data_IF_491581889599
#
_entry.id   IF_491581889599
#
_cell.length_a   1.000
_cell.length_b   1.000
_cell.length_c   1.000
_cell.angle_alpha   90.00
_cell.angle_beta   90.00
_cell.angle_gamma   90.00
#
_symmetry.space_group_name_H-M   'P 1'
#
loop_
_entity.id
_entity.type
_entity.pdbx_description
1 polymer ?
#
# COMPACT_ATOMS: atom_id res chain seq x y z
N UNK A 1 -5.17 4.17 -15.95
CA UNK A 1 -3.77 3.52 -16.64
C UNK A 1 -4.12 2.00 -16.48
N UNK A 2 -3.92 1.37 -17.41
CA UNK A 2 -4.32 -0.30 -17.17
C UNK A 2 -3.09 -0.78 -16.62
N UNK A 3 -3.02 -1.59 -15.58
CA UNK A 3 -2.29 -2.91 -14.65
C UNK A 3 -1.31 -3.34 -16.17
N UNK A 4 -2.00 -3.51 -16.85
CA UNK A 4 -1.28 -4.67 -18.05
C UNK A 4 -0.41 -3.84 -18.97
N UNK A 5 -0.45 -2.55 -19.29
CA UNK A 5 0.39 -1.80 -19.42
C UNK A 5 1.50 -1.36 -18.38
N UNK A 6 1.64 -1.17 -17.45
CA UNK A 6 2.33 -1.31 -16.74
C UNK A 6 3.61 -2.10 -16.14
N UNK A 7 2.73 -3.43 -16.37
CA UNK A 7 3.21 -4.81 -16.51
C UNK A 7 4.77 -5.13 -17.35
N UNK A 8 4.04 -5.04 -18.41
CA UNK A 8 4.79 -4.90 -20.32
C UNK A 8 5.76 -3.85 -19.85
N UNK A 9 5.79 -2.85 -19.60
CA UNK A 9 6.35 -1.94 -19.42
C UNK A 9 7.22 -1.77 -18.71
N UNK A 10 7.26 -2.63 -16.77
CA UNK A 10 8.53 -3.07 -16.24
C UNK A 10 8.92 -4.75 -16.55
N UNK A 11 8.37 -4.79 -17.60
CA UNK A 11 9.07 -6.62 -17.92
C UNK A 11 8.86 -7.75 -16.89
N UNK A 12 7.82 -7.40 -16.35
CA UNK A 12 7.33 -8.01 -15.15
C UNK A 12 7.71 -9.47 -15.49
N UNK A 13 7.09 -10.14 -16.74
CA UNK A 13 6.78 -12.03 -17.29
C UNK A 13 8.36 -11.98 -17.03
N UNK A 14 9.27 -11.43 -17.35
CA UNK A 14 11.06 -11.58 -17.00
C UNK A 14 11.59 -11.65 -15.90
N UNK A 15 10.55 -10.65 -15.02
CA UNK A 15 11.31 -10.60 -13.53
C UNK A 15 10.49 -12.29 -13.26
N UNK A 16 9.25 -12.05 -13.41
CA UNK A 16 8.73 -13.49 -12.29
C UNK A 16 9.18 -14.42 -12.84
N UNK A 17 9.69 -15.13 -14.07
CA UNK A 17 10.20 -15.70 -14.39
C UNK A 17 11.53 -16.69 -13.98
N UNK A 18 12.24 -15.66 -13.34
CA UNK A 18 13.24 -15.67 -12.51
C UNK A 18 13.09 -15.79 -11.07
N UNK A 19 11.62 -15.93 -10.65
CA UNK A 19 11.21 -16.52 -9.35
C UNK A 19 11.57 -14.95 -8.38
N UNK A 20 11.50 -13.99 -9.23
CA UNK A 20 11.37 -12.59 -8.07
C UNK A 20 10.01 -12.00 -8.45
N UNK A 21 8.97 -12.04 -7.20
CA UNK A 21 7.80 -12.04 -6.80
C UNK A 21 7.53 -11.07 -6.07
N UNK A 22 8.49 -10.83 -4.66
CA UNK A 22 8.50 -9.90 -3.99
C UNK A 22 8.06 -11.25 -2.48
N UNK A 23 8.28 -12.40 -2.58
CA UNK A 23 7.95 -13.52 -1.63
C UNK A 23 9.12 -13.15 -0.70
N UNK A 24 8.44 -13.29 0.54
CA UNK A 24 9.00 -12.32 1.84
C UNK A 24 9.62 -10.93 2.20
N UNK A 25 9.00 -10.53 1.10
CA UNK A 25 8.88 -8.74 1.13
C UNK A 25 7.56 -8.52 2.10
N UNK A 26 7.86 -7.24 3.04
CA UNK A 26 6.26 -7.15 3.48
C UNK A 26 6.67 -5.16 3.06
N UNK A 27 5.78 -4.81 2.74
CA UNK A 27 5.45 -3.54 2.32
C UNK A 27 4.37 -2.66 3.14
N UNK A 28 5.00 -2.26 4.31
CA UNK A 28 4.05 -1.20 5.03
C UNK A 28 3.07 0.06 3.94
N UNK A 29 2.16 0.15 4.20
CA UNK A 29 1.36 1.52 3.39
C UNK A 29 0.87 2.63 4.55
N UNK A 30 1.08 3.70 4.89
CA UNK A 30 0.26 4.66 4.88
C UNK A 30 -0.60 5.40 3.99
N UNK A 31 -2.02 4.88 3.99
CA UNK A 31 -2.99 5.19 3.44
C UNK A 31 -4.30 5.39 4.05
N UNK A 32 -4.99 5.47 2.94
CA UNK A 32 -6.19 5.59 3.75
C UNK A 32 -7.67 4.32 4.62
N UNK A 33 -6.58 3.20 4.31
CA UNK A 33 -6.67 1.78 4.65
C UNK A 33 -6.78 1.19 3.76
N UNK A 34 -6.96 -0.46 4.01
CA UNK A 34 -7.20 -1.72 2.73
C UNK A 34 -8.48 -2.01 2.89
N UNK A 35 -9.63 -2.59 1.99
CA UNK A 35 -10.47 -3.52 2.07
C UNK A 35 -9.84 -5.34 1.71
N UNK A 36 -11.26 -6.00 2.85
CA UNK A 36 -10.62 -7.47 2.76
C UNK A 36 -10.81 -7.78 1.18
N UNK A 37 -10.23 -7.39 0.26
CA UNK A 37 -10.17 -8.02 -1.30
C UNK A 37 -9.88 -9.93 -1.13
N UNK A 38 -10.68 -10.18 -2.03
CA UNK A 38 -10.27 -11.83 -1.96
C UNK A 38 -8.75 -12.13 -2.72
N UNK A 39 -8.21 -10.97 -3.62
CA UNK A 39 -6.71 -10.98 -3.74
C UNK A 39 -5.75 -10.98 -2.88
N UNK A 40 -5.85 -10.35 -1.61
CA UNK A 40 -5.10 -10.41 -0.61
C UNK A 40 -5.20 -11.75 0.70
N UNK A 41 -6.21 -12.62 0.11
CA UNK A 41 -6.56 -13.60 0.92
C UNK A 41 -5.82 -14.87 0.53
N UNK A 42 -5.62 -14.72 -1.34
CA UNK A 42 -5.83 -16.25 -1.69
C UNK A 42 -4.54 -16.01 -2.74
N UNK A 43 -3.72 -17.10 -2.39
CA UNK A 43 -3.78 -18.56 -1.62
C UNK A 43 -3.84 -18.33 -0.03
N UNK A 44 -3.07 -17.21 0.33
CA UNK A 44 -2.78 -16.81 1.75
C UNK A 44 -3.06 -15.41 2.24
N UNK A 45 -3.17 -15.33 3.36
CA UNK A 45 -3.60 -13.75 4.34
C UNK A 45 -2.04 -13.10 3.49
N UNK A 46 -2.45 -12.12 2.60
CA UNK A 46 -1.09 -11.23 2.46
C UNK A 46 -0.89 -9.60 3.74
N UNK A 47 -2.55 -9.51 4.53
CA UNK A 47 -2.35 -8.22 4.92
C UNK A 47 -1.84 -8.93 6.28
N UNK A 48 -0.70 -8.76 6.67
CA UNK A 48 0.04 -8.96 8.28
C UNK A 48 -0.41 -8.24 9.06
N UNK A 49 -1.03 -7.23 8.99
CA UNK A 49 -1.16 -6.26 10.13
C UNK A 49 -2.54 -4.95 9.46
N UNK A 50 -3.05 -4.54 10.26
CA UNK A 50 -3.96 -3.44 10.02
C UNK A 50 -4.23 -2.09 11.33
N UNK A 51 -3.79 -1.44 10.78
CA UNK A 51 -3.97 -0.20 12.59
C UNK A 51 -4.65 1.10 11.90
N UNK A 52 -5.87 1.64 12.51
CA UNK A 52 -6.25 2.81 12.41
C UNK A 52 -5.89 3.81 13.17
N UNK A 53 -4.97 4.72 12.62
CA UNK A 53 -5.04 5.94 13.45
C UNK A 53 -5.74 6.97 13.32
N UNK A 54 -6.88 7.42 12.48
CA UNK A 54 -7.60 8.07 12.94
C UNK A 54 -8.62 7.96 13.43
N UNK A 55 -9.28 6.68 13.58
CA UNK A 55 -10.54 6.51 14.84
C UNK A 55 -10.28 5.05 15.63
N UNK A 56 -9.23 4.63 15.69
CA UNK A 56 -8.97 3.36 15.82
C UNK A 56 -9.79 2.17 15.79
N UNK A 57 -10.81 2.06 14.20
CA UNK A 57 -11.08 1.04 14.04
C UNK A 57 -10.52 0.00 14.27
N UNK A 58 -10.93 -1.65 14.67
CA UNK A 58 -10.44 -2.82 14.63
C UNK A 58 -10.45 -3.31 12.56
N UNK A 59 -9.75 -4.24 12.47
CA UNK A 59 -9.14 -5.13 11.40
C UNK A 59 -9.15 -4.21 10.00
N UNK A 60 -9.57 -5.12 9.26
CA UNK A 60 -9.02 -3.88 7.72
C UNK A 60 -10.40 -3.62 7.16
N UNK A 61 -10.44 -2.15 7.01
CA UNK A 61 -10.92 -1.67 6.29
C UNK A 61 -10.69 -0.38 5.25
N UNK A 62 -11.34 0.27 4.09
CA UNK A 62 -11.08 1.09 3.93
C UNK A 62 -12.54 2.18 3.42
N UNK A 63 -12.20 3.56 3.55
CA UNK A 63 -13.82 4.01 3.32
C UNK A 63 -13.57 5.34 2.55
N UNK A 64 -12.56 4.82 1.29
CA UNK A 64 -12.27 5.78 0.47
C UNK A 64 -11.88 4.89 -0.63
N UNK A 65 -11.16 3.75 -0.70
CA UNK A 65 -10.64 3.12 -1.41
C UNK A 65 -8.87 3.04 -2.40
N UNK A 66 -8.66 4.64 -1.81
CA UNK A 66 -7.30 4.57 -2.62
C UNK A 66 -5.83 3.73 -2.03
N UNK A 67 -6.35 3.40 -0.99
CA UNK A 67 -4.82 2.29 -0.36
C UNK A 67 -5.26 0.93 -0.48
N UNK A 68 -6.78 0.80 -1.01
CA UNK A 68 -6.66 -0.47 -1.38
C UNK A 68 -6.25 -0.11 -2.76
N UNK A 69 -6.76 0.49 -3.63
CA UNK A 69 -6.37 0.44 -4.50
C UNK A 69 -4.77 0.30 -5.10
N UNK A 70 -3.71 1.25 -4.22
CA UNK A 70 -2.78 1.15 -4.36
C UNK A 70 -1.89 0.25 -3.46
N UNK A 71 -2.53 -0.69 -3.14
CA UNK A 71 -2.16 -2.12 -2.23
C UNK A 71 -2.05 -3.09 -2.85
N UNK A 72 -2.86 -2.90 -4.12
CA UNK A 72 -3.43 -3.83 -5.16
C UNK A 72 -1.93 -3.93 -6.29
N UNK A 73 -2.28 -2.59 -6.59
CA UNK A 73 -0.87 -2.27 -7.54
C UNK A 73 0.46 -3.00 -7.30
N UNK A 74 0.71 -3.14 -5.71
CA UNK A 74 1.74 -3.46 -5.65
C UNK A 74 1.60 -5.28 -4.93
N UNK A 75 0.44 -5.87 -4.61
CA UNK A 75 1.08 -7.31 -4.44
C UNK A 75 -0.65 -7.94 -4.16
N UNK A 76 -1.55 -7.16 -5.40
CA UNK A 76 -2.66 -8.43 -6.16
C UNK A 76 -2.33 -9.24 -6.36
N UNK A 77 -3.02 -10.25 -6.26
CA UNK A 77 -2.62 -11.88 -6.92
C UNK A 77 -3.17 -12.21 -8.33
N UNK A 78 -4.00 -11.17 -8.42
CA UNK A 78 -4.88 -11.04 -10.08
C UNK A 78 -5.62 -12.34 -10.19
N UNK A 79 -5.98 -12.81 -9.33
CA UNK A 79 -6.81 -14.02 -9.27
C UNK A 79 -8.57 -14.01 -9.77
N UNK A 80 -8.67 -12.51 -9.66
CA UNK A 80 -9.67 -12.10 -9.59
C UNK A 80 -10.22 -11.71 -10.89
N UNK A 81 -10.79 -11.57 -11.83
CA UNK A 81 -11.26 -10.73 -12.90
C UNK A 81 -10.08 -11.29 -14.34
N UNK A 82 -9.82 -11.25 -15.19
CA UNK A 82 -8.96 -11.19 -16.45
C UNK A 82 -7.78 -11.77 -16.44
N UNK A 83 -7.27 -11.55 -15.00
CA UNK A 83 -5.58 -11.43 -14.77
C UNK A 83 -5.25 -10.47 -14.67
N UNK A 84 -5.52 -9.36 -15.60
CA UNK A 84 -5.24 -7.86 -15.68
C UNK A 84 -4.34 -7.31 -14.64
N UNK A 85 -4.92 -7.58 -13.45
CA UNK A 85 -5.01 -7.22 -11.97
C UNK A 85 -3.87 -7.35 -11.23
N UNK A 86 -3.16 -7.95 -11.48
CA UNK A 86 -1.84 -8.70 -10.96
C UNK A 86 -0.97 -7.56 -10.43
N UNK A 87 -0.39 -7.32 -9.07
CA UNK A 87 0.75 -6.22 -8.53
C UNK A 87 2.10 -6.74 -9.34
N UNK A 88 2.70 -5.73 -9.01
CA UNK A 88 4.10 -5.56 -9.29
C UNK A 88 4.98 -6.87 -8.29
N UNK A 89 4.41 -6.92 -7.19
CA UNK A 89 5.06 -8.21 -6.34
C UNK A 89 4.27 -8.97 -5.83
N UNK A 90 3.44 -10.00 -6.52
CA UNK A 90 2.53 -10.41 -6.07
C UNK A 90 2.05 -11.76 -5.32
N UNK A 91 3.83 -12.36 -4.23
CA UNK A 91 3.79 -12.70 -3.52
C UNK A 91 4.15 -11.85 -2.34
N UNK A 92 4.33 -10.44 -2.12
CA UNK A 92 4.45 -9.52 -1.33
C UNK A 92 3.56 -9.78 -0.20
N UNK A 93 3.51 -9.23 1.19
CA UNK A 93 2.83 -9.11 2.04
C UNK A 93 2.80 -7.60 2.71
N UNK A 94 1.27 -6.97 2.80
CA UNK A 94 1.38 -5.78 3.38
C UNK A 94 0.88 -5.80 4.97
N UNK A 95 1.70 -4.51 5.37
CA UNK A 95 1.31 -3.93 6.48
C UNK A 95 0.56 -2.82 6.40
N UNK A 96 -0.60 -2.49 6.56
CA UNK A 96 -1.55 -0.83 6.26
C UNK A 96 -1.90 -0.08 7.75
N UNK A 97 -1.37 0.84 7.41
CA UNK A 97 -1.71 1.66 8.87
C UNK A 97 -2.58 2.93 8.11
N UNK A 98 -3.58 2.89 8.16
CA UNK A 98 -4.46 3.57 8.43
C UNK A 98 -4.15 5.35 8.98
N UNK A 99 -3.36 6.32 7.94
CA UNK A 99 -3.21 7.35 8.32
C UNK A 99 -4.38 8.70 7.68
N UNK A 100 -4.87 8.58 6.66
CA UNK A 100 -6.04 9.28 5.94
C UNK A 100 -7.35 8.82 6.52
N UNK A 101 -8.12 10.59 6.09
CA UNK A 101 -9.44 10.22 6.49
C UNK A 101 -10.32 9.66 5.02
N UNK A 102 -11.54 9.79 5.19
CA UNK A 102 -12.41 9.26 3.97
C UNK A 102 -11.93 10.53 3.12
N UNK A 103 -12.07 11.35 2.80
CA UNK A 103 -11.37 12.01 1.94
C UNK A 103 -10.33 12.84 1.19
N UNK A 104 -9.32 11.98 1.98
CA UNK A 104 -7.79 11.54 1.31
C UNK A 104 -6.95 12.63 2.65
N UNK A 105 -7.97 13.10 3.20
CA UNK A 105 -6.89 14.20 3.94
C UNK A 105 -6.34 13.55 4.94
N UNK A 106 -5.31 14.18 5.51
CA UNK A 106 -4.50 13.39 6.96
C UNK A 106 -3.68 14.69 7.78
N UNK A 107 -3.82 14.02 9.38
CA UNK A 107 -3.20 14.90 10.28
C UNK A 107 -1.76 14.09 10.46
N UNK A 108 -0.62 15.25 10.05
CA UNK A 108 0.49 15.36 10.29
C UNK A 108 0.52 13.39 11.68
N UNK A 109 0.36 14.35 12.53
CA UNK A 109 0.39 13.50 14.02
C UNK A 109 -0.24 12.28 13.88
N UNK A 110 -1.00 11.78 12.43
CA UNK A 110 -1.66 10.43 12.49
C UNK A 110 -0.03 9.98 11.54
N UNK A 111 0.01 10.53 10.38
CA UNK A 111 1.62 9.85 9.37
C UNK A 111 2.54 9.80 10.77
N UNK A 112 3.32 10.56 11.95
CA UNK A 112 4.08 10.26 12.47
C UNK A 112 4.18 9.27 13.44
N UNK A 113 2.78 8.94 14.09
CA UNK A 113 2.49 7.80 14.67
C UNK A 113 2.59 6.55 14.60
N UNK A 114 2.11 6.43 12.39
CA UNK A 114 2.49 5.45 11.78
C UNK A 114 3.56 5.00 11.51
N UNK A 115 4.42 6.23 10.78
CA UNK A 115 6.11 6.25 11.10
C UNK A 115 6.87 5.31 12.13
N UNK A 116 6.41 5.74 13.04
CA UNK A 116 7.02 5.16 14.75
C UNK A 116 6.83 4.00 15.22
N UNK A 117 5.29 3.87 14.52
CA UNK A 117 5.16 1.84 14.74
C UNK A 117 5.89 1.43 13.88
N UNK A 118 6.20 1.60 12.54
CA UNK A 118 7.15 1.09 11.42
C UNK A 118 8.42 1.09 12.02
N UNK A 119 8.91 2.06 12.91
CA UNK A 119 10.27 1.83 13.18
C UNK A 119 10.50 0.71 14.11
N UNK A 120 8.96 0.96 14.80
CA UNK A 120 9.50 -0.36 16.24
C UNK A 120 9.21 -1.60 16.22
N UNK A 121 8.33 -1.91 14.54
CA UNK A 121 7.65 -3.19 14.44
C UNK A 121 8.47 -3.78 12.84
N UNK A 122 9.30 -2.84 12.25
CA UNK A 122 9.94 -3.47 10.78
C UNK A 122 9.94 -4.59 10.89
N UNK A 123 10.96 -4.89 11.75
CA UNK A 123 11.82 -6.46 12.02
C UNK A 123 10.79 -7.77 12.45
N UNK A 124 10.00 -7.64 12.89
CA UNK A 124 8.74 -8.08 13.47
C UNK A 124 7.74 -8.48 12.09
N UNK A 125 7.51 -7.84 11.73
CA UNK A 125 7.06 -8.24 10.11
C UNK A 125 7.48 -8.09 8.85
N UNK A 126 9.08 -8.27 9.43
CA UNK A 126 9.80 -7.94 7.87
C UNK A 126 9.37 -7.21 6.42
N UNK A 127 9.34 -5.83 7.38
CA UNK A 127 8.82 -4.54 6.25
C UNK A 127 10.45 -4.15 6.00
N UNK A 128 10.19 -3.98 4.38
CA UNK A 128 11.39 -3.44 4.03
C UNK A 128 11.20 -2.18 3.37
N UNK A 129 9.88 -1.96 2.87
CA UNK A 129 9.45 -0.82 1.94
C UNK A 129 8.62 -0.47 2.61
N UNK A 130 8.37 0.94 2.15
CA UNK A 130 7.11 2.11 2.91
C UNK A 130 7.21 2.76 1.76
N UNK A 131 5.55 2.63 1.64
CA UNK A 131 4.71 3.61 0.51
C UNK A 131 3.92 4.24 1.85
N UNK A 132 4.08 5.78 0.75
CA UNK A 132 3.65 7.27 1.28
C UNK A 132 2.91 7.53 0.39
N UNK A 133 1.36 7.48 0.20
CA UNK A 133 1.10 8.20 -1.75
C UNK A 133 0.48 9.32 -1.02
N UNK A 134 0.70 10.34 -0.52
CA UNK A 134 0.40 11.53 -0.18
C UNK A 134 1.07 12.71 -0.78
N UNK A 135 0.01 13.74 -0.90
CA UNK A 135 0.92 15.11 -1.30
C UNK A 135 0.12 16.00 -0.11
N UNK A 136 1.31 17.15 -0.31
CA UNK A 136 1.22 18.70 0.28
C UNK A 136 0.76 19.65 -0.60
N UNK A 137 -0.57 20.62 -0.58
CA UNK A 137 -0.64 21.65 -1.17
C UNK A 137 0.95 22.75 -0.81
N UNK A 138 1.66 23.07 -2.05
CA UNK A 138 2.47 23.94 -1.74
C UNK A 138 1.97 25.08 -1.58
N UNK A 139 2.18 26.02 -0.16
CA UNK A 139 1.66 26.97 -0.05
C UNK A 139 2.63 28.15 -0.79
N UNK A 140 2.31 28.83 -1.79
CA UNK A 140 3.33 29.99 -2.70
C UNK A 140 3.79 30.56 -1.79
N UNK A 141 5.09 30.18 -1.93
CA UNK A 141 6.43 30.59 -0.85
C UNK A 141 6.58 32.03 -1.79
N UNK A 142 6.10 33.35 -1.59
CA UNK A 142 6.20 34.08 -2.21
C UNK A 142 7.75 34.58 -2.55
N UNK A 143 8.14 34.51 -3.57
CA UNK A 143 9.54 35.12 -4.14
C UNK A 143 9.84 36.26 -3.17
N UNK A 144 11.08 35.69 -2.45
CA UNK A 144 11.29 36.87 -1.42
C UNK A 144 12.38 37.84 -2.26
N UNK A 145 12.67 38.03 -3.38
CA UNK A 145 12.94 38.80 -4.84
C UNK A 145 12.11 39.27 -5.69
N UNK A 146 11.15 39.44 -4.76
CA UNK A 146 9.77 40.79 -6.03
C UNK A 146 9.27 41.67 -5.14
#
# INVERSE_FOLDING_TARGET
MEMTNVGNLLELRRIYSRGITGKGITTAVLDTGIYAHPDFFIPQNKILYFQDFVRNRRGPFDDNGHGTHVSGIIASGGRFGDGSGIGVAPESSIVMLKVLERDGSGKIKNMIKGMEWICLNHKKYGIRIVNISVGMPVKNVENPDE
#
